data_IF_578433657500
#
_entry.id   IF_578433657500
#
_cell.length_a   1.000
_cell.length_b   1.000
_cell.length_c   1.000
_cell.angle_alpha   90.00
_cell.angle_beta   90.00
_cell.angle_gamma   90.00
#
_symmetry.space_group_name_H-M   'P 1'
#
loop_
_entity.id
_entity.type
_entity.pdbx_description
1 polymer ?
#
# COMPACT_ATOMS: atom_id res chain seq x y z
N UNK A 1 25.17 -7.80 0.96
CA UNK A 1 26.20 -8.21 2.22
C UNK A 1 26.87 -7.72 3.13
N UNK A 2 27.72 -7.11 2.72
CA UNK A 2 29.05 -6.04 3.08
C UNK A 2 28.54 -5.10 3.86
N UNK A 3 27.76 -4.38 3.11
CA UNK A 3 26.83 -3.39 3.98
C UNK A 3 25.63 -3.64 4.70
N UNK A 4 25.57 -4.96 4.97
CA UNK A 4 24.26 -5.12 6.24
C UNK A 4 25.72 -5.50 7.08
N UNK A 5 26.41 -6.30 6.77
CA UNK A 5 27.18 -6.78 8.33
C UNK A 5 27.84 -5.30 8.47
N UNK A 6 28.12 -4.18 7.87
CA UNK A 6 28.74 -3.15 8.44
C UNK A 6 28.14 -1.99 8.90
N UNK A 7 26.61 -2.32 9.14
CA UNK A 7 25.63 -1.36 9.22
C UNK A 7 25.92 -1.27 10.91
N UNK A 8 25.94 -0.24 11.50
CA UNK A 8 25.85 0.05 12.94
C UNK A 8 25.12 -0.41 13.54
N UNK A 9 23.48 -0.76 13.55
CA UNK A 9 22.49 -1.74 14.03
C UNK A 9 22.78 -3.20 13.92
N UNK A 10 23.83 -3.44 13.19
CA UNK A 10 23.53 -4.84 13.05
C UNK A 10 24.24 -5.66 14.22
N UNK A 11 23.91 -6.12 15.14
CA UNK A 11 24.71 -6.98 16.50
C UNK A 11 25.57 -7.99 16.31
N UNK A 12 26.59 -8.36 15.37
CA UNK A 12 27.16 -9.32 15.13
C UNK A 12 26.93 -10.70 16.05
N UNK A 13 26.94 -10.03 17.45
CA UNK A 13 26.83 -11.05 18.76
C UNK A 13 25.42 -11.77 18.40
N UNK A 14 24.47 -11.27 17.29
CA UNK A 14 23.57 -12.25 16.87
C UNK A 14 23.63 -13.20 16.00
N UNK A 15 24.80 -13.40 15.56
CA UNK A 15 25.33 -14.44 14.58
C UNK A 15 25.60 -15.34 15.15
N UNK A 16 25.12 -17.04 14.97
CA UNK A 16 25.91 -18.25 15.03
C UNK A 16 26.90 -18.15 14.55
N UNK A 17 28.33 -18.04 15.16
CA UNK A 17 29.98 -18.81 14.57
C UNK A 17 30.15 -20.54 14.02
N UNK A 18 29.13 -20.87 14.78
CA UNK A 18 28.67 -22.02 14.62
C UNK A 18 27.44 -22.55 13.75
N UNK A 19 28.10 -23.54 12.99
CA UNK A 19 26.95 -24.19 11.85
C UNK A 19 25.67 -24.84 12.38
N UNK A 20 26.22 -25.43 13.46
CA UNK A 20 25.62 -26.66 13.89
C UNK A 20 24.27 -25.73 14.82
N UNK A 21 24.72 -24.98 15.50
CA UNK A 21 23.87 -23.74 16.35
C UNK A 21 23.04 -23.33 15.36
N UNK A 22 23.48 -22.77 13.77
CA UNK A 22 22.63 -22.32 12.59
C UNK A 22 21.78 -23.04 12.28
N UNK A 23 22.05 -24.55 11.94
CA UNK A 23 21.13 -25.46 11.76
C UNK A 23 19.99 -25.44 12.20
N UNK A 24 20.32 -25.82 13.86
CA UNK A 24 19.00 -25.94 14.62
C UNK A 24 18.37 -24.20 15.04
N UNK A 25 18.97 -23.46 14.75
CA UNK A 25 18.19 -22.28 14.70
C UNK A 25 17.34 -22.15 13.47
N UNK A 26 17.73 -22.83 12.03
CA UNK A 26 16.79 -22.62 11.07
C UNK A 26 15.73 -23.50 11.03
N UNK A 27 16.16 -24.31 12.13
CA UNK A 27 15.05 -25.36 12.26
C UNK A 27 13.67 -24.83 12.55
N UNK A 28 13.73 -23.95 13.66
CA UNK A 28 13.00 -22.99 14.52
C UNK A 28 12.11 -22.12 13.53
N UNK A 29 13.19 -21.34 12.49
CA UNK A 29 12.70 -20.58 12.04
C UNK A 29 11.02 -21.06 10.88
N UNK A 30 9.99 -20.15 10.64
CA UNK A 30 8.46 -20.60 10.37
C UNK A 30 8.66 -21.14 9.10
N UNK A 31 8.49 -22.12 8.50
CA UNK A 31 8.97 -22.77 7.03
C UNK A 31 7.18 -22.07 6.53
N UNK A 32 7.62 -22.20 5.25
CA UNK A 32 6.33 -20.82 4.64
C UNK A 32 6.06 -22.63 3.84
N UNK A 33 4.73 -22.97 4.06
CA UNK A 33 3.63 -24.44 3.51
C UNK A 33 3.36 -23.22 2.10
N UNK A 34 3.75 -23.99 0.95
CA UNK A 34 3.44 -23.64 -0.40
C UNK A 34 2.22 -24.63 -0.76
N UNK A 35 0.93 -24.14 -1.67
CA UNK A 35 -0.12 -24.83 -1.67
C UNK A 35 0.21 -25.29 -3.21
N UNK A 36 -0.23 -26.34 -3.63
CA UNK A 36 -0.36 -26.82 -5.08
C UNK A 36 -1.75 -27.31 -5.25
N UNK A 37 -2.27 -26.78 -6.91
CA UNK A 37 -3.14 -27.37 -7.28
C UNK A 37 -3.11 -27.96 -8.88
N UNK A 38 -3.98 -28.84 -9.04
CA UNK A 38 -3.72 -29.52 -10.70
C UNK A 38 -4.23 -28.19 -11.59
N UNK A 39 -3.47 -28.13 -12.63
CA UNK A 39 -3.71 -27.34 -13.51
C UNK A 39 -3.93 -28.18 -14.78
N UNK A 40 -4.81 -27.70 -15.53
CA UNK A 40 -4.69 -27.96 -17.28
C UNK A 40 -3.84 -28.06 -18.05
N UNK A 41 -2.88 -28.92 -19.06
CA UNK A 41 -2.32 -28.60 -20.13
C UNK A 41 -2.75 -28.49 -21.01
N UNK A 42 -2.57 -27.23 -21.53
CA UNK A 42 -3.17 -27.22 -23.37
C UNK A 42 -2.35 -28.00 -24.47
N UNK A 43 -2.74 -29.45 -24.90
CA UNK A 43 -1.88 -30.28 -25.15
C UNK A 43 -1.88 -29.99 -26.97
N UNK A 44 -1.82 -29.05 -27.39
CA UNK A 44 -2.48 -28.85 -28.70
C UNK A 44 -0.23 -28.83 -29.25
N UNK A 45 0.66 -28.40 -28.72
CA UNK A 45 1.86 -28.56 -29.11
C UNK A 45 2.93 -29.00 -28.22
N UNK A 46 2.50 -29.96 -27.46
CA UNK A 46 3.13 -31.00 -26.82
C UNK A 46 3.32 -32.26 -26.97
N UNK A 47 4.60 -33.01 -26.81
CA UNK A 47 4.42 -34.03 -26.71
C UNK A 47 3.59 -35.32 -26.24
N UNK A 48 3.14 -36.56 -27.42
CA UNK A 48 2.05 -37.75 -26.96
C UNK A 48 2.23 -38.33 -25.68
N UNK A 49 3.33 -38.06 -24.85
CA UNK A 49 3.67 -38.31 -23.73
C UNK A 49 3.53 -37.26 -22.32
N UNK A 50 2.78 -36.44 -22.65
CA UNK A 50 3.06 -35.14 -21.63
C UNK A 50 1.38 -35.33 -20.96
N UNK A 51 1.40 -35.32 -19.40
CA UNK A 51 0.35 -35.53 -18.91
C UNK A 51 -0.39 -34.12 -18.87
N UNK A 52 -2.07 -34.60 -19.35
CA UNK A 52 -2.83 -33.99 -19.41
C UNK A 52 -3.40 -32.43 -18.12
N UNK A 53 -2.62 -33.33 -17.48
CA UNK A 53 -2.56 -32.24 -15.78
C UNK A 53 -1.01 -32.11 -15.25
N UNK A 54 -0.62 -30.95 -14.94
CA UNK A 54 0.61 -30.71 -13.94
C UNK A 54 0.23 -29.79 -13.00
N UNK A 55 1.10 -30.37 -11.75
CA UNK A 55 1.48 -29.64 -10.84
C UNK A 55 1.60 -28.34 -10.49
N UNK A 56 0.82 -27.45 -10.21
CA UNK A 56 1.27 -26.09 -10.13
C UNK A 56 1.19 -25.47 -8.33
N UNK A 57 2.28 -24.92 -7.99
CA UNK A 57 2.69 -24.49 -6.66
C UNK A 57 2.07 -22.84 -6.94
N UNK A 58 1.17 -22.27 -5.90
CA UNK A 58 1.16 -21.03 -5.76
C UNK A 58 1.61 -20.89 -4.46
N UNK A 59 1.72 -19.14 -4.55
CA UNK A 59 2.10 -18.56 -3.35
C UNK A 59 1.02 -17.39 -3.11
N UNK A 60 0.34 -17.47 -2.09
CA UNK A 60 -0.61 -16.96 -1.65
C UNK A 60 -0.03 -15.39 -0.68
N UNK A 61 0.08 -14.00 -1.81
CA UNK A 61 0.53 -12.56 -1.15
C UNK A 61 -0.14 -12.50 0.39
N UNK A 62 -1.17 -12.70 0.18
CA UNK A 62 -2.39 -12.56 1.63
C UNK A 62 -2.00 -13.28 2.80
N UNK A 63 -1.78 -14.27 2.26
CA UNK A 63 -1.45 -15.40 3.33
C UNK A 63 -0.62 -14.65 4.24
N UNK A 64 0.71 -14.62 2.88
CA UNK A 64 2.07 -14.48 3.11
C UNK A 64 2.16 -13.08 4.65
N UNK A 65 1.70 -11.45 4.04
CA UNK A 65 0.91 -10.94 4.27
C UNK A 65 0.51 -10.94 6.05
N UNK A 66 -0.22 -11.76 6.33
CA UNK A 66 -1.19 -12.19 7.32
C UNK A 66 -0.24 -12.53 8.20
N UNK A 67 0.96 -13.55 7.59
CA UNK A 67 2.12 -14.11 8.75
C UNK A 67 3.43 -13.12 9.41
N UNK A 68 3.19 -12.36 8.34
CA UNK A 68 4.44 -11.57 8.61
C UNK A 68 3.76 -10.40 9.73
N UNK A 69 2.73 -9.84 9.34
CA UNK A 69 1.61 -8.85 10.47
C UNK A 69 1.39 -9.93 11.84
N UNK A 70 1.07 -10.86 11.94
CA UNK A 70 0.94 -11.87 13.15
C UNK A 70 2.42 -12.21 13.92
N UNK A 71 3.84 -11.70 13.52
CA UNK A 71 5.07 -12.17 14.04
C UNK A 71 5.38 -10.80 15.10
N UNK A 72 4.64 -10.89 16.25
CA UNK A 72 4.81 -10.30 17.50
C UNK A 72 5.92 -9.01 16.95
N UNK A 73 7.13 -9.38 16.85
CA UNK A 73 8.61 -8.46 16.42
C UNK A 73 8.49 -7.82 15.85
N UNK A 74 8.02 -8.80 14.77
CA UNK A 74 7.48 -7.53 13.21
C UNK A 74 6.56 -6.52 13.27
N UNK A 75 5.40 -7.18 13.76
CA UNK A 75 4.65 -5.92 13.95
C UNK A 75 4.66 -4.99 14.85
N UNK A 76 5.69 -4.85 16.06
CA UNK A 76 5.59 -4.15 16.49
C UNK A 76 6.61 -2.50 15.69
N UNK A 77 7.70 -3.71 14.98
CA UNK A 77 9.11 -2.59 14.25
C UNK A 77 8.22 -1.67 12.93
N UNK A 78 6.82 -2.39 12.31
CA UNK A 78 5.75 -2.12 11.33
C UNK A 78 5.25 -0.40 11.52
N UNK A 79 5.39 0.15 10.60
CA UNK A 79 4.99 1.51 10.75
C UNK A 79 3.37 1.71 10.15
N UNK A 80 2.54 1.76 11.17
CA UNK A 80 1.10 2.20 10.62
C UNK A 80 0.65 3.47 10.80
N UNK A 81 1.61 4.94 11.35
CA UNK A 81 1.27 5.87 11.35
C UNK A 81 0.94 6.69 9.81
N UNK A 82 0.71 8.30 9.79
CA UNK A 82 0.68 8.55 8.58
C UNK A 82 2.10 8.45 7.95
N UNK A 83 1.51 8.53 6.12
CA UNK A 83 2.49 8.74 5.51
C UNK A 83 3.67 9.13 5.66
N UNK A 84 4.78 9.03 5.98
CA UNK A 84 5.69 10.60 6.11
C UNK A 84 5.92 10.34 4.74
N UNK A 85 6.11 12.16 4.31
CA UNK A 85 6.27 12.40 3.09
C UNK A 85 8.04 12.87 3.16
N UNK A 86 8.62 12.66 1.93
CA UNK A 86 10.00 12.76 1.89
C UNK A 86 10.27 13.57 0.21
N UNK A 87 11.20 14.45 -0.36
CA UNK A 87 11.34 14.94 -1.42
C UNK A 87 11.94 14.15 -1.81
N UNK A 88 12.56 13.54 -1.21
CA UNK A 88 13.84 12.05 -1.51
C UNK A 88 12.83 10.86 -1.50
N UNK A 89 12.20 10.29 -2.32
CA UNK A 89 11.57 8.97 -2.07
C UNK A 89 13.04 8.06 -2.25
N UNK A 90 13.19 7.39 -1.41
CA UNK A 90 14.22 6.17 -1.84
C UNK A 90 13.95 4.42 -1.28
N UNK A 91 12.55 5.16 -1.31
CA UNK A 91 11.51 3.73 -1.12
C UNK A 91 11.28 3.18 -2.42
N UNK A 92 11.44 1.65 -2.43
CA UNK A 92 11.33 1.09 -3.89
C UNK A 92 9.85 0.76 -4.35
N UNK A 93 8.63 1.28 -3.56
CA UNK A 93 6.84 0.83 -3.23
C UNK A 93 6.45 2.21 -3.99
N UNK A 94 6.17 1.96 -4.95
CA UNK A 94 5.42 3.04 -5.79
C UNK A 94 4.55 3.85 -5.61
N UNK A 95 5.07 4.99 -5.66
CA UNK A 95 4.49 6.09 -4.67
C UNK A 95 2.77 6.56 -4.12
N UNK A 96 1.49 5.88 -4.91
CA UNK A 96 0.28 6.45 -4.44
C UNK A 96 -0.60 5.38 -4.26
N UNK A 97 0.15 4.26 -4.33
CA UNK A 97 -0.59 2.75 -3.96
C UNK A 97 -0.91 2.71 -2.85
N UNK A 98 -0.03 2.70 -2.39
CA UNK A 98 0.40 1.89 -0.33
C UNK A 98 -0.13 3.50 0.15
N UNK A 99 0.20 4.21 -0.13
CA UNK A 99 -0.33 5.63 0.49
C UNK A 99 -1.54 6.36 1.00
N UNK A 100 -2.30 5.19 -0.13
CA UNK A 100 -3.95 5.92 -0.35
C UNK A 100 -4.41 4.65 0.05
N UNK A 101 -3.92 3.40 0.72
CA UNK A 101 -4.13 2.28 1.27
C UNK A 101 -5.09 2.12 2.62
N UNK A 102 -6.28 2.25 2.72
CA UNK A 102 -6.79 2.49 4.49
C UNK A 102 -6.01 0.81 5.08
N UNK A 103 -5.56 -0.03 4.55
CA UNK A 103 -4.60 -0.87 5.33
C UNK A 103 -3.53 -0.76 5.83
N UNK A 104 -2.52 0.47 4.88
CA UNK A 104 -1.13 0.64 5.40
C UNK A 104 -1.20 2.25 5.66
N UNK A 105 -1.67 2.15 6.74
CA UNK A 105 -1.59 4.36 7.14
C UNK A 105 -2.42 4.36 8.02
N UNK A 106 -2.61 5.63 8.68
CA UNK A 106 -3.28 6.02 9.11
C UNK A 106 -4.86 6.35 8.91
N UNK A 107 -5.39 5.05 9.48
CA UNK A 107 -6.75 5.70 8.59
C UNK A 107 -8.11 6.54 9.32
N UNK A 108 -7.93 6.73 10.39
CA UNK A 108 -9.08 7.98 10.53
C UNK A 108 -7.68 8.86 11.48
N UNK A 109 -8.39 10.42 11.89
CA UNK A 109 -7.54 12.02 12.49
C UNK A 109 -9.25 11.96 13.32
N UNK A 110 -8.01 12.02 14.86
CA UNK A 110 -9.12 13.50 15.18
C UNK A 110 -8.88 14.95 15.12
N UNK A 111 -9.85 15.96 14.85
CA UNK A 111 -9.49 16.93 14.92
C UNK A 111 -10.56 17.57 15.82
N UNK A 112 -10.01 18.82 16.53
CA UNK A 112 -11.73 19.40 17.42
C UNK A 112 -12.65 19.33 17.17
N UNK A 113 -12.70 19.60 15.31
CA UNK A 113 -14.14 19.70 14.57
C UNK A 113 -14.88 18.18 14.66
N UNK A 114 -13.72 17.04 14.62
CA UNK A 114 -14.71 15.52 14.96
C UNK A 114 -13.46 14.51 14.29
N UNK A 115 -13.86 13.52 13.63
CA UNK A 115 -13.24 12.72 13.39
C UNK A 115 -13.23 12.19 11.90
N UNK A 116 -11.96 12.22 11.43
CA UNK A 116 -12.00 12.14 9.68
C UNK A 116 -11.48 10.60 9.59
N UNK A 117 -11.89 10.08 8.57
CA UNK A 117 -11.25 8.89 8.07
C UNK A 117 -11.32 8.99 6.42
N UNK A 118 -9.72 8.46 6.10
CA UNK A 118 -9.32 7.78 4.87
C UNK A 118 -10.53 7.39 4.61
N UNK A 119 -11.61 7.89 3.34
CA UNK A 119 -12.17 7.81 2.46
C UNK A 119 -13.34 8.80 3.01
N UNK A 120 -13.25 9.62 3.55
CA UNK A 120 -14.42 10.69 3.60
C UNK A 120 -14.14 12.16 2.40
N UNK A 121 -15.62 12.24 2.07
CA UNK A 121 -15.88 13.31 1.12
C UNK A 121 -16.07 14.37 2.31
N UNK A 122 -14.81 15.97 1.85
CA UNK A 122 -15.07 16.64 2.51
C UNK A 122 -15.08 18.18 2.05
N UNK A 123 -15.72 19.26 2.66
CA UNK A 123 -15.81 20.40 1.89
C UNK A 123 -14.87 21.56 3.46
N UNK A 124 -13.52 22.09 2.22
CA UNK A 124 -12.74 23.00 2.98
C UNK A 124 -12.78 24.11 2.30
N UNK A 125 -11.88 24.81 3.20
CA UNK A 125 -11.62 26.20 2.53
C UNK A 125 -10.34 26.34 1.80
N UNK A 126 -10.19 27.05 0.62
CA UNK A 126 -8.69 27.05 0.32
C UNK A 126 -8.36 28.82 1.17
N UNK A 127 -7.06 29.37 0.44
CA UNK A 127 -6.74 30.81 1.15
C UNK A 127 -7.82 31.80 0.74
N UNK A 128 -7.78 31.33 -0.46
CA UNK A 128 -8.59 32.69 -1.14
C UNK A 128 -10.30 32.57 -0.54
N UNK A 129 -10.57 31.82 0.70
CA UNK A 129 -11.89 31.38 0.87
C UNK A 129 -12.57 31.11 -0.22
N UNK A 130 -12.55 30.53 -1.02
CA UNK A 130 -13.45 29.92 -2.15
C UNK A 130 -13.14 28.23 -1.77
N UNK A 131 -14.74 28.22 -1.24
CA UNK A 131 -15.36 27.15 -1.16
C UNK A 131 -14.90 25.31 -2.14
N UNK A 132 -14.22 24.49 -1.24
CA UNK A 132 -13.77 23.05 -2.69
C UNK A 132 -14.55 21.82 -1.69
N UNK A 133 -14.52 20.91 -2.70
CA UNK A 133 -14.76 19.64 -2.05
C UNK A 133 -13.91 18.78 -2.65
N UNK A 134 -13.41 17.54 -1.76
CA UNK A 134 -12.23 16.35 -2.11
C UNK A 134 -12.50 15.71 -1.53
N UNK A 135 -11.51 14.49 -2.03
CA UNK A 135 -12.21 13.33 -1.47
C UNK A 135 -10.46 13.05 -0.23
N UNK A 136 -10.56 12.91 0.81
CA UNK A 136 -9.46 12.29 1.92
C UNK A 136 -8.74 11.10 1.46
N UNK A 137 -7.84 10.89 0.46
CA UNK A 137 -6.77 10.01 0.32
C UNK A 137 -6.01 9.38 1.32
N UNK A 138 -5.28 10.31 2.22
CA UNK A 138 -4.82 9.61 2.85
C UNK A 138 -4.23 11.02 3.97
N UNK A 139 -3.41 10.29 5.04
CA UNK A 139 -2.72 11.26 6.23
C UNK A 139 -1.27 11.25 5.96
N UNK A 140 -0.73 12.51 6.41
CA UNK A 140 0.62 12.50 5.85
C UNK A 140 1.11 13.34 6.68
N UNK A 141 2.75 12.77 7.21
CA UNK A 141 3.59 14.29 8.01
C UNK A 141 4.69 14.55 6.67
N UNK A 142 3.94 15.89 6.70
CA UNK A 142 5.17 16.40 6.01
C UNK A 142 6.09 17.50 7.03
N UNK A 143 7.58 17.04 6.90
CA UNK A 143 8.34 18.51 7.75
C UNK A 143 7.76 18.27 9.32
N UNK A 144 7.24 17.34 9.65
CA UNK A 144 6.86 16.93 11.31
C UNK A 144 5.42 17.19 11.56
N UNK A 145 4.46 17.82 10.35
CA UNK A 145 3.33 18.21 10.42
C UNK A 145 2.58 17.74 9.33
N UNK A 146 1.73 17.16 10.53
CA UNK A 146 0.47 16.10 9.62
C UNK A 146 -0.46 17.33 9.06
N UNK A 147 -0.56 16.54 7.70
CA UNK A 147 -1.33 17.00 6.60
C UNK A 147 -2.56 15.96 6.06
N UNK A 148 -3.32 16.55 5.35
CA UNK A 148 -4.30 15.41 4.75
C UNK A 148 -3.84 15.66 3.16
N UNK A 149 -3.65 14.48 2.79
CA UNK A 149 -4.04 14.91 0.91
C UNK A 149 -5.29 14.44 0.61
N UNK A 150 -5.79 15.30 -0.39
CA UNK A 150 -7.16 15.41 -0.55
C UNK A 150 -7.08 15.32 -2.32
N UNK A 151 -7.75 14.12 -2.65
CA UNK A 151 -8.16 14.49 -3.82
C UNK A 151 -9.27 15.61 -4.56
N UNK A 152 -9.07 16.83 -5.37
CA UNK A 152 -9.86 17.43 -5.60
C UNK A 152 -11.15 16.75 -6.93
N UNK A 153 -12.62 17.26 -6.24
CA UNK A 153 -13.83 17.30 -6.61
C UNK A 153 -13.67 18.14 -7.49
N UNK A 154 -13.83 18.71 -8.86
CA UNK A 154 -13.95 19.67 -9.98
C UNK A 154 -15.66 20.06 -9.60
N UNK A 155 -16.45 21.33 -9.83
CA UNK A 155 -17.18 21.54 -10.18
C UNK A 155 -17.24 21.90 -11.75
N UNK A 156 -18.13 22.01 -12.64
CA UNK A 156 -17.61 22.22 -14.53
C UNK A 156 -17.49 23.65 -14.84
N UNK A 157 -17.08 24.14 -13.85
CA UNK A 157 -16.53 25.54 -14.10
C UNK A 157 -14.71 25.28 -14.60
N UNK A 158 -14.40 23.98 -13.38
CA UNK A 158 -12.86 23.79 -13.18
C UNK A 158 -12.25 22.65 -14.02
N UNK A 159 -13.28 22.04 -14.78
CA UNK A 159 -12.89 21.17 -15.77
C UNK A 159 -12.09 21.35 -16.70
N UNK A 160 -10.89 21.13 -17.50
CA UNK A 160 -10.31 21.19 -18.49
C UNK A 160 -11.52 20.85 -19.78
N UNK A 161 -11.04 22.45 -20.69
CA UNK A 161 -11.87 22.41 -21.60
C UNK A 161 -12.39 21.31 -22.30
N UNK A 162 -11.40 20.24 -22.66
CA UNK A 162 -11.42 18.86 -23.70
C UNK A 162 -12.36 17.61 -22.95
N UNK A 163 -12.54 18.15 -21.98
CA UNK A 163 -13.39 17.29 -21.12
C UNK A 163 -15.16 17.61 -20.80
N UNK A 164 -15.14 18.79 -21.30
CA UNK A 164 -16.16 19.53 -20.76
C UNK A 164 -17.51 18.75 -21.57
N UNK A 165 -18.45 18.48 -21.66
CA UNK A 165 -19.90 18.49 -22.70
C UNK A 165 -21.09 19.18 -22.13
N UNK A 166 -21.86 18.41 -23.10
CA UNK A 166 -23.18 19.31 -23.14
C UNK A 166 -23.79 18.63 -21.71
N UNK A 167 -23.97 17.61 -21.70
CA UNK A 167 -24.61 16.10 -20.58
C UNK A 167 -23.89 16.90 -19.67
N UNK A 168 -22.71 16.90 -18.99
CA UNK A 168 -22.08 17.35 -18.03
C UNK A 168 -22.14 19.10 -17.40
N UNK A 169 -22.70 19.82 -18.52
CA UNK A 169 -23.03 21.44 -18.34
C UNK A 169 -24.91 21.05 -17.51
N UNK A 170 -25.33 20.36 -17.98
CA UNK A 170 -26.82 19.90 -17.67
C UNK A 170 -27.16 19.46 -16.20
N UNK A 171 -25.74 18.79 -15.68
CA UNK A 171 -25.99 17.93 -14.44
C UNK A 171 -25.04 19.03 -13.71
N UNK A 172 -24.05 20.13 -13.66
CA UNK A 172 -23.57 20.79 -12.81
C UNK A 172 -24.06 21.16 -11.80
N UNK A 173 -24.94 21.39 -11.39
CA UNK A 173 -25.64 21.85 -10.43
C UNK A 173 -25.70 20.70 -8.96
N UNK A 174 -26.00 19.48 -9.73
CA UNK A 174 -25.89 18.35 -9.02
C UNK A 174 -24.40 17.02 -8.85
N UNK A 175 -23.65 17.30 -9.81
CA UNK A 175 -22.14 16.88 -9.74
C UNK A 175 -21.22 17.69 -9.64
N UNK A 176 -20.02 16.63 -9.44
CA UNK A 176 -18.58 16.81 -8.82
C UNK A 176 -17.93 15.89 -9.97
N UNK A 177 -16.80 16.18 -10.45
CA UNK A 177 -16.18 15.16 -11.34
C UNK A 177 -14.66 15.12 -10.53
N UNK A 178 -14.47 13.88 -10.39
CA UNK A 178 -12.98 13.05 -10.11
C UNK A 178 -12.41 13.50 -11.62
N UNK A 179 -10.92 14.17 -11.77
CA UNK A 179 -10.07 13.28 -12.42
C UNK A 179 -9.01 12.23 -12.02
N UNK A 180 -9.11 10.96 -13.15
CA UNK A 180 -8.41 10.13 -12.33
C UNK A 180 -6.88 10.50 -13.52
#
# INVERSE_FOLDING_TARGET
LIQILKHPLFEVNELYSNLQKLKKYCEKLPLMEIRSHKVLVKIHKTPSTTKETTQTYYFSLIEHLKRILQIPIINSKLYFGPGVYNETCEEFWHRDLWAESPLFGQSKINITKGEFASSDFIRYYTLNHNIKYGWIRSFIIVKGILKVRIQLLLSFNEIPLHLKSQDRFLNANQKLWLLE
#
